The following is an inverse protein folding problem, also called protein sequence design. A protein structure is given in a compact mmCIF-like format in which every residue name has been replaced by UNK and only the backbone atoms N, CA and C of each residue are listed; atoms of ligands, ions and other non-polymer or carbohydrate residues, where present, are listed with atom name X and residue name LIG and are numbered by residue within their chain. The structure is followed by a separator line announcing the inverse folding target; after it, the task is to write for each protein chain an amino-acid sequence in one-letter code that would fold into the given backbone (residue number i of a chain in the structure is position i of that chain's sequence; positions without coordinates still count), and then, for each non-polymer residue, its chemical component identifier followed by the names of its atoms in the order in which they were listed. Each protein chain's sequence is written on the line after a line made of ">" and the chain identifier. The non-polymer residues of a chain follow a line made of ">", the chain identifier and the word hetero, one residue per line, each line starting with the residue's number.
data_IF_202529414877
#
_entry.id   IF_202529414877
#
_cell.length_a   1.000
_cell.length_b   1.000
_cell.length_c   1.000
_cell.angle_alpha   90.00
_cell.angle_beta   90.00
_cell.angle_gamma   90.00
#
_symmetry.space_group_name_H-M   'P 1'
#
loop_
_entity.id
_entity.type
_entity.pdbx_description
1 polymer ?
#
# COMPACT_ATOMS: atom_id res chain seq x y z
N UNK A 1 -0.54 -20.14 -6.81
CA UNK A 1 -1.65 -18.92 -7.74
C UNK A 1 -1.95 -18.74 -9.04
N UNK A 2 -2.94 -18.99 -9.64
CA UNK A 2 -3.24 -18.85 -11.02
C UNK A 2 -3.56 -17.12 -11.11
N UNK A 3 -2.30 -16.39 -11.70
CA UNK A 3 -2.54 -15.18 -11.89
C UNK A 3 -3.38 -14.68 -13.20
N UNK A 4 -4.20 -15.24 -14.06
CA UNK A 4 -5.13 -15.08 -14.66
C UNK A 4 -6.08 -15.15 -14.07
N UNK A 5 -6.42 -15.33 -12.60
CA UNK A 5 -7.76 -15.19 -12.16
C UNK A 5 -8.37 -14.39 -11.28
N UNK A 6 -7.00 -12.97 -11.24
CA UNK A 6 -7.00 -11.93 -11.11
C UNK A 6 -7.67 -10.65 -12.13
N UNK A 7 -8.62 -10.26 -11.42
CA UNK A 7 -9.39 -9.19 -12.74
C UNK A 7 -8.55 -8.04 -13.03
N UNK A 8 -8.53 -7.82 -14.29
CA UNK A 8 -7.78 -6.40 -14.50
C UNK A 8 -7.82 -5.29 -13.91
N UNK A 9 -9.24 -5.03 -13.46
CA UNK A 9 -9.31 -4.08 -12.92
C UNK A 9 -8.77 -3.99 -11.78
N UNK A 10 -8.93 -5.22 -10.97
CA UNK A 10 -8.18 -5.03 -9.08
C UNK A 10 -6.63 -5.18 -9.09
N UNK A 11 -5.79 -5.23 -10.93
CA UNK A 11 -4.88 -5.41 -10.72
C UNK A 11 -4.46 -3.63 -11.06
N UNK A 12 -5.06 -2.90 -11.80
CA UNK A 12 -4.96 -1.63 -11.93
C UNK A 12 -4.75 -0.78 -10.53
N UNK A 13 -5.80 -1.13 -10.15
CA UNK A 13 -6.53 -0.62 -8.54
C UNK A 13 -5.10 -0.80 -7.44
N UNK A 14 -4.88 -2.13 -7.71
CA UNK A 14 -3.72 -2.41 -6.84
C UNK A 14 -2.17 -1.60 -7.07
N UNK A 15 -2.26 -1.20 -8.59
CA UNK A 15 -1.04 -0.73 -9.28
C UNK A 15 -0.93 0.41 -9.03
N UNK A 16 -2.19 1.41 -8.93
CA UNK A 16 -2.19 2.94 -9.23
C UNK A 16 -1.71 3.44 -7.15
N UNK A 17 -3.02 2.40 -6.24
CA UNK A 17 -2.02 2.34 -4.54
C UNK A 17 -0.90 2.43 -4.66
N UNK A 18 -0.37 1.42 -4.89
CA UNK A 18 0.93 0.78 -4.30
C UNK A 18 2.15 2.30 -5.09
N UNK A 19 1.66 2.97 -6.34
CA UNK A 19 2.62 4.25 -7.19
C UNK A 19 1.91 5.43 -5.95
N UNK A 20 0.99 5.34 -5.42
CA UNK A 20 0.02 6.51 -4.47
C UNK A 20 1.08 6.64 -3.24
N UNK A 21 1.43 5.12 -2.64
CA UNK A 21 2.14 4.60 -1.04
C UNK A 21 3.85 5.41 -1.59
N UNK A 22 3.93 4.83 -2.80
CA UNK A 22 5.48 5.46 -2.85
C UNK A 22 6.09 6.12 -4.61
N UNK A 23 6.60 5.92 -5.68
CA UNK A 23 6.03 6.34 -6.80
C UNK A 23 5.90 5.46 -7.81
N UNK A 24 5.08 6.02 -9.07
CA UNK A 24 5.04 5.37 -10.14
C UNK A 24 6.35 4.86 -10.62
N UNK A 25 7.48 5.67 -10.47
CA UNK A 25 8.80 5.22 -11.16
C UNK A 25 9.48 4.19 -10.34
N UNK A 26 9.10 4.36 -8.92
CA UNK A 26 9.34 2.87 -8.55
C UNK A 26 8.84 1.69 -8.30
N UNK A 27 7.48 1.62 -8.40
CA UNK A 27 7.11 0.63 -9.50
C UNK A 27 7.02 -0.02 -10.25
N UNK A 28 7.03 0.61 -10.84
CA UNK A 28 7.65 0.67 -12.46
C UNK A 28 9.04 0.11 -12.64
N UNK A 29 10.13 0.60 -12.10
CA UNK A 29 11.23 -0.23 -11.74
C UNK A 29 11.37 -1.39 -11.40
N UNK A 30 10.48 -1.40 -10.21
CA UNK A 30 10.21 -2.52 -9.68
C UNK A 30 9.78 -3.73 -10.20
N UNK A 31 8.74 -3.73 -11.36
CA UNK A 31 8.51 -4.90 -11.98
C UNK A 31 8.93 -4.47 -13.39
N UNK A 32 10.27 -4.12 -13.65
CA UNK A 32 10.60 -3.98 -14.72
C UNK A 32 9.89 -3.70 -16.32
N UNK A 33 9.60 -2.61 -15.63
CA UNK A 33 8.50 -1.80 -16.80
C UNK A 33 9.08 -0.55 -17.12
N UNK A 34 8.69 0.22 -18.15
CA UNK A 34 8.63 1.64 -18.19
C UNK A 34 7.61 2.22 -17.58
N UNK A 35 7.76 3.49 -17.57
CA UNK A 35 7.01 4.19 -16.92
C UNK A 35 5.70 4.64 -17.47
N UNK A 36 5.82 4.99 -18.63
CA UNK A 36 4.58 5.45 -19.64
C UNK A 36 4.13 4.14 -19.59
N UNK A 37 4.46 2.50 -19.90
CA UNK A 37 4.10 1.76 -19.70
C UNK A 37 2.87 1.24 -18.73
N UNK A 38 3.62 1.32 -17.23
CA UNK A 38 2.79 1.25 -16.15
C UNK A 38 1.75 2.85 -16.24
N UNK A 39 1.63 3.70 -16.68
CA UNK A 39 0.83 4.79 -16.38
C UNK A 39 -0.09 4.48 -17.26
N UNK A 40 -0.23 3.98 -18.90
CA UNK A 40 -1.17 3.47 -19.26
C UNK A 40 -1.58 2.30 -19.08
N UNK A 41 -0.97 1.95 -18.47
CA UNK A 41 -2.32 0.35 -17.54
C UNK A 41 -2.96 0.81 -16.22
N UNK A 42 -2.58 1.70 -15.75
CA UNK A 42 -3.16 2.14 -14.24
C UNK A 42 -4.23 3.14 -14.91
N UNK A 43 -4.36 4.19 -16.55
CA UNK A 43 -4.88 4.91 -17.02
C UNK A 43 -5.89 3.96 -17.53
N UNK A 44 -5.98 2.63 -17.92
CA UNK A 44 -6.76 1.96 -18.63
C UNK A 44 -6.76 2.81 -20.31
N UNK A 45 -6.14 3.28 -20.39
CA UNK A 45 -5.80 4.01 -21.80
C UNK A 45 -5.68 2.66 -22.90
N UNK A 46 -5.27 1.11 -22.76
CA UNK A 46 -4.67 0.25 -23.67
C UNK A 46 -5.35 -1.08 -22.90
N UNK A 47 -5.14 -2.12 -24.36
CA UNK A 47 -5.52 -3.10 -23.63
C UNK A 47 -3.74 -3.82 -23.25
N UNK A 48 -3.77 -4.27 -21.96
CA UNK A 48 -2.45 -4.62 -21.55
C UNK A 48 -1.60 -5.83 -22.47
N UNK A 49 0.02 -5.59 -22.77
CA UNK A 49 0.33 -6.95 -23.11
C UNK A 49 0.10 -8.04 -21.89
N UNK A 50 0.32 -9.04 -22.11
CA UNK A 50 0.10 -9.91 -21.60
C UNK A 50 1.35 -10.85 -20.57
N UNK A 51 2.77 -9.83 -21.20
CA UNK A 51 3.98 -9.88 -20.25
C UNK A 51 3.72 -8.78 -19.05
N UNK A 52 2.60 -7.94 -19.22
CA UNK A 52 2.77 -6.79 -17.83
C UNK A 52 1.62 -7.33 -17.14
N UNK A 53 0.55 -7.45 -17.80
CA UNK A 53 -0.61 -8.59 -16.94
C UNK A 53 0.13 -9.48 -15.93
N UNK A 54 0.87 -10.35 -16.64
CA UNK A 54 1.19 -11.14 -15.99
C UNK A 54 2.32 -10.87 -14.98
N UNK A 55 3.20 -9.89 -14.98
CA UNK A 55 4.19 -9.32 -13.80
C UNK A 55 3.14 -8.86 -12.62
N UNK A 56 2.48 -7.23 -13.40
CA UNK A 56 1.71 -7.18 -12.00
C UNK A 56 0.63 -8.65 -11.27
N UNK A 57 -0.20 -9.52 -11.85
CA UNK A 57 -0.96 -10.24 -11.29
C UNK A 57 -0.05 -10.95 -10.32
N UNK A 58 1.61 -11.23 -10.86
CA UNK A 58 2.51 -12.41 -9.73
C UNK A 58 2.45 -11.64 -8.48
N UNK A 59 2.80 -10.19 -9.06
CA UNK A 59 3.82 -9.30 -7.79
C UNK A 59 2.02 -8.69 -6.72
N UNK A 60 1.01 -8.49 -7.30
CA UNK A 60 -0.23 -8.80 -6.45
C UNK A 60 -0.50 -9.97 -5.90
N UNK A 61 -0.30 -10.66 -6.23
CA UNK A 61 -0.54 -11.88 -5.35
C UNK A 61 0.55 -12.37 -4.53
N UNK A 62 2.02 -11.93 -4.66
CA UNK A 62 3.02 -12.03 -3.83
C UNK A 62 2.71 -10.79 -2.53
N UNK A 63 2.49 -9.85 -2.83
CA UNK A 63 1.86 -8.83 -2.11
C UNK A 63 0.51 -8.91 -1.46
N UNK A 64 -0.63 -10.02 -1.71
CA UNK A 64 -1.54 -9.87 -1.15
C UNK A 64 -1.48 -10.71 0.00
N UNK A 65 -2.60 -10.97 1.10
CA UNK A 65 -3.21 -11.38 2.68
C UNK A 65 -2.70 -12.60 2.96
N UNK A 66 -1.96 -13.36 1.90
CA UNK A 66 -1.20 -14.93 2.06
C UNK A 66 0.44 -15.31 1.40
N UNK A 67 0.14 -13.98 0.80
CA UNK A 67 1.88 -14.13 0.34
C UNK A 67 2.93 -13.68 1.37
N UNK A 68 4.02 -14.04 1.89
CA UNK A 68 5.05 -14.32 2.78
C UNK A 68 5.95 -13.57 2.76
N UNK A 69 6.12 -12.41 1.43
CA UNK A 69 6.50 -11.62 0.63
C UNK A 69 6.67 -9.78 0.53
N UNK A 70 6.94 -9.63 1.87
CA UNK A 70 7.23 -8.34 2.44
C UNK A 70 7.87 -7.25 1.23
N UNK A 71 7.12 -6.80 0.36
CA UNK A 71 7.63 -5.64 -0.59
C UNK A 71 8.23 -4.70 0.21
N UNK A 72 9.00 -3.97 -0.08
CA UNK A 72 10.02 -2.95 1.05
C UNK A 72 9.33 -2.00 0.61
N UNK A 73 7.88 -1.41 1.59
CA UNK A 73 7.20 -0.83 1.87
C UNK A 73 8.49 0.72 2.43
N UNK A 74 8.73 1.79 1.90
CA UNK A 74 9.51 2.88 2.71
C UNK A 74 9.93 2.30 3.70
N UNK A 75 11.12 2.57 4.01
CA UNK A 75 12.32 2.03 4.88
C UNK A 75 10.74 1.86 6.41
N UNK A 76 10.78 0.56 6.47
CA UNK A 76 9.75 0.72 7.93
C UNK A 76 9.76 1.06 9.08
N UNK A 77 9.18 2.10 9.09
CA UNK A 77 8.87 2.96 10.41
C UNK A 77 8.94 2.39 11.95
N UNK A 78 9.49 2.05 12.36
CA UNK A 78 10.07 1.48 13.38
C UNK A 78 8.39 1.06 14.40
N UNK A 79 7.97 2.47 14.12
CA UNK A 79 6.61 2.18 14.58
C UNK A 79 4.97 1.93 14.13
N UNK A 80 5.57 1.58 12.75
CA UNK A 80 4.43 0.69 11.83
C UNK A 80 4.02 -0.41 12.24
N UNK A 81 4.90 -1.15 12.42
CA UNK A 81 4.45 -2.72 13.20
C UNK A 81 4.01 -2.72 14.57
N UNK A 82 4.40 -1.66 14.98
CA UNK A 82 3.75 -1.35 16.76
C UNK A 82 2.43 -1.02 16.92
N UNK A 83 1.52 -0.54 15.63
CA UNK A 83 0.29 -0.25 15.44
C UNK A 83 -0.33 -1.44 14.78
N UNK A 84 0.20 -2.37 13.71
CA UNK A 84 -0.34 -3.11 13.23
C UNK A 84 -0.49 -4.10 14.39
N UNK A 85 0.28 -3.94 15.18
CA UNK A 85 0.42 -5.07 16.75
C UNK A 85 -1.23 -4.64 17.54
N UNK A 86 -1.00 -3.51 17.49
CA UNK A 86 -2.59 -2.80 18.56
C UNK A 86 -3.55 -3.39 18.05
N UNK A 87 -4.16 -3.43 16.67
CA UNK A 87 -5.11 -3.67 16.25
C UNK A 87 -5.05 -5.21 15.70
N UNK A 88 -4.32 -6.12 16.35
CA UNK A 88 -4.44 -7.84 16.10
C UNK A 88 -6.10 -7.75 16.83
N UNK A 89 -6.39 -8.80 15.49
CA UNK A 89 -7.70 -8.98 16.48
C UNK A 89 -8.98 -8.38 15.87
N UNK A 90 -8.65 -6.93 15.32
CA UNK A 90 -9.83 -6.41 14.52
C UNK A 90 -9.88 -6.94 13.33
N UNK A 91 -11.21 -6.82 12.72
CA UNK A 91 -11.67 -7.73 11.39
C UNK A 91 -10.74 -6.61 10.09
N UNK A 92 -10.24 -7.30 9.20
CA UNK A 92 -9.69 -6.37 8.03
C UNK A 92 -10.06 -5.55 7.42
N UNK A 93 -11.86 -5.91 7.62
CA UNK A 93 -12.82 -4.50 6.65
C UNK A 93 -12.78 -3.78 7.51
N UNK A 94 -11.63 -3.64 8.90
CA UNK A 94 -12.38 -2.37 9.56
C UNK A 94 -11.03 -1.81 10.08
N UNK A 95 -9.79 -2.27 9.66
CA UNK A 95 -8.24 -2.17 10.41
C UNK A 95 -7.91 -0.78 9.35
N UNK A 96 -8.50 -0.12 8.37
CA UNK A 96 -8.41 0.94 8.11
C UNK A 96 -8.54 2.40 9.03
N UNK A 97 -10.12 2.23 9.47
CA UNK A 97 -10.81 2.86 9.92
C UNK A 97 -10.60 2.71 11.75
N UNK A 98 -9.85 1.41 12.07
CA UNK A 98 -9.74 1.77 13.47
C UNK A 98 -7.94 2.07 13.79
N UNK A 99 -7.46 2.22 12.16
CA UNK A 99 -5.72 3.15 12.50
C UNK A 99 -5.88 4.29 12.63
N UNK A 100 -6.77 4.79 11.80
CA UNK A 100 -7.10 5.98 11.59
C UNK A 100 -7.62 6.81 13.01
N UNK A 101 -8.37 5.81 13.61
CA UNK A 101 -8.83 6.42 15.26
C UNK A 101 -8.12 6.44 16.13
N UNK A 102 -7.15 5.18 16.19
CA UNK A 102 -5.98 4.71 16.77
C UNK A 102 -5.34 6.61 16.53
N UNK A 103 -4.78 6.35 15.40
CA UNK A 103 -3.95 7.54 15.60
C UNK A 103 -4.23 9.10 15.66
N UNK A 104 -5.51 9.12 15.71
CA UNK A 104 -6.46 10.26 16.13
C UNK A 104 -6.30 10.36 17.53
N UNK A 105 -6.61 9.60 18.42
CA UNK A 105 -6.77 9.20 19.79
C UNK A 105 -5.44 9.52 20.71
N UNK A 106 -3.86 8.85 19.84
CA UNK A 106 -2.79 9.42 20.06
C UNK A 106 -2.28 11.15 20.35
N UNK A 107 -2.81 11.57 18.90
CA UNK A 107 -2.95 12.89 18.54
C UNK A 107 -3.62 13.66 19.71
N UNK A 108 -4.90 13.24 20.13
CA UNK A 108 -5.52 14.28 21.17
C UNK A 108 -5.20 13.73 22.63
N UNK A 109 -4.56 13.06 22.61
CA UNK A 109 -3.59 13.03 24.21
C UNK A 109 -2.24 13.49 24.29
N UNK A 110 -1.10 13.67 22.97
CA UNK A 110 -0.35 14.73 22.72
C UNK A 110 -0.66 16.44 23.33
N UNK A 111 -2.08 16.72 22.31
CA UNK A 111 -2.86 18.01 22.88
C UNK A 111 -3.31 18.19 24.38
N UNK A 112 -3.56 17.40 24.72
CA UNK A 112 -4.21 17.49 26.00
C UNK A 112 -2.96 17.57 26.61
N UNK A 113 -1.60 17.06 26.51
CA UNK A 113 -0.82 17.48 28.08
C UNK A 113 0.16 18.68 27.29
N UNK A 114 -0.33 19.28 26.45
CA UNK A 114 0.19 20.62 25.95
C UNK A 114 1.76 20.50 25.07
N UNK A 115 1.80 19.41 24.41
CA UNK A 115 2.78 18.87 23.45
C UNK A 115 1.73 18.66 21.76
N UNK A 116 2.76 19.17 20.95
CA UNK A 116 2.19 19.24 19.57
C UNK A 116 2.30 17.54 19.16
N UNK A 117 1.37 17.11 18.83
CA UNK A 117 1.68 15.73 17.41
C UNK A 117 2.82 15.54 16.76
N UNK A 118 3.31 14.65 17.33
CA UNK A 118 4.93 14.43 17.32
C UNK A 118 4.95 13.57 15.73
N UNK A 119 6.47 14.06 15.05
CA UNK A 119 6.73 13.58 13.80
C UNK A 119 6.05 13.20 12.99
N UNK A 120 6.64 11.67 13.73
CA UNK A 120 6.46 10.37 13.50
C UNK A 120 4.92 9.31 13.27
N UNK A 121 3.93 10.52 13.76
CA UNK A 121 2.48 10.32 13.51
C UNK A 121 2.10 11.00 12.03
N UNK A 122 2.81 11.91 11.82
CA UNK A 122 2.48 12.56 10.37
C UNK A 122 3.16 11.32 9.13
N UNK A 123 4.08 10.72 9.59
CA UNK A 123 4.90 9.92 8.81
C UNK A 123 3.93 8.54 8.87
N UNK A 124 3.46 8.42 10.08
CA UNK A 124 2.35 7.00 9.79
C UNK A 124 0.87 7.30 8.87
N UNK A 125 0.44 8.72 9.24
CA UNK A 125 -1.04 9.21 8.37
C UNK A 125 -0.39 8.97 6.67
N UNK A 126 1.01 9.30 6.57
CA UNK A 126 1.14 9.53 4.74
C UNK A 126 1.78 11.01 4.48
N UNK A 127 1.23 11.78 5.20
CA UNK A 127 1.78 13.21 4.95
C UNK A 127 2.82 13.53 4.80
#
# INVERSE_FOLDING_TARGET
>A
MDHRAVPLEVLREFARDESERTSLRQVATMLGLGRTTLQKFIGAETTPHPRVRRKIALWYLEAGPGGDAAVPARAPSPYGSAVDTLLDGIDQARHHDARAELLDAIAALHAAHGSGPPAWLAELRGE
#
